data_IF_749470794203
#
_entry.id   IF_749470794203
#
_cell.length_a   1.000
_cell.length_b   1.000
_cell.length_c   1.000
_cell.angle_alpha   90.00
_cell.angle_beta   90.00
_cell.angle_gamma   90.00
#
_symmetry.space_group_name_H-M   'P 1'
#
loop_
_entity.id
_entity.type
_entity.pdbx_description
1 polymer ?
#
# COMPACT_ATOMS: atom_id res chain seq x y z
N UNK A 1 1.30 5.48 -29.73
CA UNK A 1 0.01 4.96 -29.88
C UNK A 1 0.28 3.69 -29.72
N UNK A 2 -0.87 3.04 -28.23
CA UNK A 2 -0.51 1.62 -27.88
C UNK A 2 -1.65 0.81 -28.60
N UNK A 3 -0.88 -0.40 -29.22
CA UNK A 3 -1.84 -0.67 -30.10
C UNK A 3 -2.88 -1.50 -29.37
N UNK A 4 -4.01 -1.55 -29.65
CA UNK A 4 -5.54 -2.06 -29.66
C UNK A 4 -5.72 -3.53 -29.70
N UNK A 5 -5.07 -4.20 -28.08
CA UNK A 5 -6.02 -5.66 -28.69
C UNK A 5 -6.84 -5.44 -28.53
N UNK A 6 -7.70 -6.89 -28.79
CA UNK A 6 -9.27 -6.93 -28.95
C UNK A 6 -9.52 -7.63 -27.67
N UNK A 7 -10.71 -7.29 -27.46
CA UNK A 7 -11.31 -8.09 -26.05
C UNK A 7 -11.12 -9.58 -26.11
N UNK A 8 -11.28 -9.83 -26.78
CA UNK A 8 -11.38 -11.30 -26.95
C UNK A 8 -9.67 -11.69 -26.60
N UNK A 9 -8.62 -11.13 -27.09
CA UNK A 9 -7.60 -11.00 -26.91
C UNK A 9 -6.98 -10.99 -25.51
N UNK A 10 -7.44 -10.14 -24.91
CA UNK A 10 -7.24 -9.45 -23.36
C UNK A 10 -8.24 -10.57 -22.21
N UNK A 11 -9.21 -11.22 -22.83
CA UNK A 11 -9.84 -12.35 -22.50
C UNK A 11 -9.03 -13.57 -22.73
N UNK A 12 -8.21 -13.94 -23.91
CA UNK A 12 -7.56 -15.06 -23.67
C UNK A 12 -6.79 -15.27 -22.54
N UNK A 13 -5.86 -14.00 -22.43
CA UNK A 13 -4.67 -13.51 -21.86
C UNK A 13 -4.61 -13.44 -20.28
N UNK A 14 -5.94 -13.03 -20.11
CA UNK A 14 -6.38 -13.24 -18.59
C UNK A 14 -6.69 -14.93 -17.95
N UNK A 15 -7.63 -15.42 -18.95
CA UNK A 15 -8.20 -17.01 -18.94
C UNK A 15 -6.70 -18.02 -18.99
N UNK A 16 -5.66 -17.84 -19.70
CA UNK A 16 -4.22 -18.11 -19.68
C UNK A 16 -3.43 -18.07 -18.05
N UNK A 17 -3.75 -17.03 -17.57
CA UNK A 17 -2.78 -16.64 -16.35
C UNK A 17 -3.64 -17.05 -14.91
N UNK A 18 -5.09 -16.73 -15.11
CA UNK A 18 -5.79 -17.29 -14.24
C UNK A 18 -6.10 -19.25 -13.98
N UNK A 19 -5.11 -20.08 -13.32
CA UNK A 19 -5.06 -20.99 -13.38
C UNK A 19 -5.93 -21.06 -11.18
N UNK A 20 -6.98 -21.07 -11.13
CA UNK A 20 -7.85 -22.07 -10.55
C UNK A 20 -7.59 -21.68 -9.21
N UNK A 21 -6.23 -20.65 -8.57
CA UNK A 21 -5.88 -20.46 -6.93
C UNK A 21 -6.49 -19.52 -6.05
N UNK A 22 -6.63 -19.91 -5.10
CA UNK A 22 -7.26 -18.84 -3.92
C UNK A 22 -6.71 -17.40 -4.13
N UNK A 23 -7.28 -16.46 -3.76
CA UNK A 23 -6.38 -15.29 -4.05
C UNK A 23 -5.13 -15.02 -2.88
N UNK A 24 -5.63 -15.26 -1.54
CA UNK A 24 -4.78 -15.54 -0.32
C UNK A 24 -3.73 -16.84 -0.33
N UNK A 25 -3.68 -17.64 -1.15
CA UNK A 25 -2.85 -18.95 -1.89
C UNK A 25 -1.67 -18.23 -2.44
N UNK A 26 -2.56 -17.20 -3.13
CA UNK A 26 -1.61 -16.50 -4.47
C UNK A 26 -0.57 -15.11 -3.92
N UNK A 27 -1.24 -14.70 -3.21
CA UNK A 27 -0.74 -14.11 -2.06
C UNK A 27 0.30 -14.37 -1.36
N UNK A 28 0.30 -15.50 -1.15
CA UNK A 28 1.14 -16.01 0.44
C UNK A 28 2.14 -17.06 -0.45
N UNK A 29 1.89 -17.44 -1.79
CA UNK A 29 2.71 -17.57 -2.68
C UNK A 29 3.71 -16.94 -3.69
N UNK A 30 3.27 -15.97 -3.60
CA UNK A 30 3.59 -14.63 -4.07
C UNK A 30 4.82 -14.30 -3.23
N UNK A 31 4.04 -14.00 -1.91
CA UNK A 31 5.16 -13.70 -0.74
C UNK A 31 6.35 -14.47 -0.80
N UNK A 32 6.26 -15.65 -1.03
CA UNK A 32 7.42 -16.60 -1.34
C UNK A 32 7.86 -16.88 -2.07
N UNK A 33 7.79 -16.87 -3.36
CA UNK A 33 8.33 -16.90 -4.14
C UNK A 33 8.48 -15.36 -5.41
N UNK A 34 7.82 -14.60 -5.36
CA UNK A 34 8.24 -13.40 -5.96
C UNK A 34 9.98 -12.82 -5.33
N UNK A 35 10.89 -13.29 -6.59
CA UNK A 35 12.41 -12.65 -6.64
C UNK A 35 12.32 -10.90 -6.41
N UNK A 36 13.19 -10.61 -5.19
CA UNK A 36 13.36 -9.80 -5.60
C UNK A 36 13.20 -8.60 -6.70
N UNK A 37 12.71 -7.19 -6.92
CA UNK A 37 12.20 -6.28 -8.36
C UNK A 37 11.36 -7.38 -9.32
N UNK A 38 10.59 -8.39 -9.14
CA UNK A 38 9.40 -8.52 -9.94
C UNK A 38 8.03 -7.43 -9.95
N UNK A 39 7.61 -7.21 -11.05
CA UNK A 39 6.23 -6.18 -10.77
C UNK A 39 5.14 -7.36 -11.25
N UNK A 40 3.94 -7.52 -10.28
CA UNK A 40 3.02 -8.50 -10.09
C UNK A 40 1.99 -7.82 -10.75
N UNK A 41 1.02 -8.13 -11.91
CA UNK A 41 -0.37 -8.17 -11.88
C UNK A 41 -1.12 -8.70 -11.11
N UNK A 42 -1.85 -8.31 -9.68
CA UNK A 42 -2.67 -9.01 -8.79
C UNK A 42 -3.87 -8.51 -9.21
N UNK A 43 -5.07 -9.22 -10.12
CA UNK A 43 -6.77 -9.07 -10.70
C UNK A 43 -7.79 -9.65 -9.74
N UNK A 44 -7.97 -8.71 -9.26
CA UNK A 44 -9.27 -8.81 -8.41
C UNK A 44 -10.71 -8.95 -9.33
N UNK A 45 -11.20 -10.03 -9.60
CA UNK A 45 -12.08 -11.00 -10.59
C UNK A 45 -13.04 -10.40 -9.48
N UNK A 46 -14.62 -9.54 -10.09
CA UNK A 46 -15.93 -9.50 -8.87
C UNK A 46 -16.25 -10.72 -8.46
N UNK A 47 -16.34 -10.74 -7.28
CA UNK A 47 -16.98 -12.34 -6.89
C UNK A 47 -18.32 -12.53 -8.10
N UNK A 48 -17.98 -13.12 -8.76
CA UNK A 48 -18.40 -13.84 -10.45
C UNK A 48 -19.14 -15.22 -8.94
N UNK A 49 -20.57 -15.33 -8.97
CA UNK A 49 -21.63 -16.55 -8.73
C UNK A 49 -21.28 -17.22 -10.20
N UNK A 50 -20.24 -17.55 -10.74
CA UNK A 50 -20.22 -18.24 -11.84
C UNK A 50 -19.84 -19.51 -11.85
N UNK A 51 -20.43 -20.70 -12.03
CA UNK A 51 -19.96 -22.15 -11.84
C UNK A 51 -18.86 -22.78 -12.54
N UNK A 52 -18.63 -22.17 -13.92
CA UNK A 52 -17.84 -22.25 -15.18
C UNK A 52 -17.29 -21.38 -15.86
N UNK A 53 -16.05 -21.33 -16.49
CA UNK A 53 -15.25 -20.28 -16.77
C UNK A 53 -15.84 -19.98 -18.61
N UNK A 54 -17.10 -21.12 -19.20
CA UNK A 54 -17.93 -20.97 -20.35
C UNK A 54 -18.94 -20.07 -20.13
N UNK A 55 -19.00 -19.53 -18.97
CA UNK A 55 -20.19 -18.81 -18.99
C UNK A 55 -19.63 -17.18 -19.13
N UNK A 56 -18.56 -16.84 -19.10
CA UNK A 56 -17.95 -15.38 -19.67
C UNK A 56 -18.07 -15.02 -20.94
N UNK A 57 -18.85 -15.82 -21.78
CA UNK A 57 -18.91 -15.27 -23.32
C UNK A 57 -19.92 -14.42 -23.50
N UNK A 58 -21.10 -14.44 -22.47
CA UNK A 58 -21.96 -13.33 -22.50
C UNK A 58 -22.46 -12.60 -21.51
N UNK A 59 -21.65 -12.78 -20.71
CA UNK A 59 -21.44 -11.49 -19.51
C UNK A 59 -20.87 -10.36 -19.67
N UNK A 60 -21.81 -9.34 -20.19
CA UNK A 60 -21.00 -8.34 -20.53
C UNK A 60 -20.14 -7.51 -19.48
N UNK A 61 -19.15 -8.07 -19.06
CA UNK A 61 -17.85 -7.37 -18.06
C UNK A 61 -17.07 -6.28 -19.09
N UNK A 62 -18.25 -5.27 -18.91
CA UNK A 62 -17.43 -4.14 -19.96
C UNK A 62 -16.27 -4.12 -19.43
N UNK A 63 -15.20 -3.07 -20.61
CA UNK A 63 -13.89 -2.90 -20.80
C UNK A 63 -13.61 -2.12 -19.32
N UNK A 64 -14.38 -1.41 -18.55
CA UNK A 64 -14.55 -0.90 -17.31
C UNK A 64 -14.09 -1.89 -16.12
N UNK A 65 -14.68 -3.02 -16.44
CA UNK A 65 -14.14 -3.89 -15.04
C UNK A 65 -12.80 -4.37 -15.22
N UNK A 66 -12.18 -4.50 -16.61
CA UNK A 66 -10.72 -4.91 -16.99
C UNK A 66 -9.90 -3.80 -16.88
N UNK A 67 -10.50 -2.35 -16.04
CA UNK A 67 -9.48 -1.32 -15.92
C UNK A 67 -9.11 -1.28 -14.74
N UNK A 68 -10.18 -1.67 -13.86
CA UNK A 68 -9.70 -1.58 -12.28
C UNK A 68 -8.73 -2.63 -11.61
N UNK A 69 -7.53 -2.76 -12.57
CA UNK A 69 -6.57 -3.28 -11.97
C UNK A 69 -5.45 -2.44 -10.99
N UNK A 70 -5.56 -3.20 -10.11
CA UNK A 70 -4.75 -2.93 -8.90
C UNK A 70 -3.22 -3.73 -9.33
N UNK A 71 -1.79 -2.81 -9.74
CA UNK A 71 -0.35 -3.71 -9.92
C UNK A 71 0.10 -3.13 -8.02
N UNK A 72 0.49 -4.25 -7.64
CA UNK A 72 1.61 -4.43 -6.63
C UNK A 72 2.72 -4.98 -6.87
N UNK A 73 3.96 -3.50 -6.98
CA UNK A 73 4.92 -3.93 -6.95
C UNK A 73 5.66 -4.05 -5.69
N UNK A 74 6.38 -5.24 -5.40
CA UNK A 74 7.40 -5.77 -4.13
C UNK A 74 8.30 -5.51 -4.06
N UNK A 75 9.32 -5.18 -2.88
CA UNK A 75 10.58 -5.03 -2.97
C UNK A 75 11.17 -6.24 -1.95
N UNK A 76 12.43 -6.72 -1.56
CA UNK A 76 12.87 -7.59 -0.39
C UNK A 76 12.99 -6.34 0.94
N UNK A 77 12.37 -7.11 2.17
CA UNK A 77 12.28 -6.35 3.51
C UNK A 77 14.06 -5.77 3.49
N UNK A 78 13.93 -5.14 4.14
CA UNK A 78 14.98 -4.10 4.62
C UNK A 78 16.10 -4.78 5.68
N UNK A 79 17.40 -4.75 5.69
CA UNK A 79 17.82 -5.49 7.16
C UNK A 79 17.57 -4.35 8.21
N UNK A 80 17.87 -4.90 9.36
CA UNK A 80 17.59 -4.38 10.19
C UNK A 80 18.45 -3.19 10.83
N UNK A 81 20.19 -3.23 10.27
CA UNK A 81 20.60 -2.14 10.46
C UNK A 81 20.13 -0.96 9.79
N UNK A 82 19.15 -1.10 8.23
CA UNK A 82 18.44 -0.01 7.86
C UNK A 82 17.85 0.75 8.55
N UNK A 83 16.91 -0.43 8.78
CA UNK A 83 16.10 0.30 9.60
C UNK A 83 16.65 1.23 11.47
N UNK A 84 17.80 0.46 11.49
CA UNK A 84 18.30 1.45 13.20
C UNK A 84 18.96 2.51 12.51
N UNK A 85 19.25 2.31 10.82
CA UNK A 85 20.19 3.46 10.62
C UNK A 85 18.96 4.74 10.28
N UNK A 86 17.65 4.39 10.03
CA UNK A 86 16.64 5.47 9.97
C UNK A 86 16.07 6.16 11.28
N UNK A 87 16.14 4.89 12.04
CA UNK A 87 15.52 5.72 13.17
C UNK A 87 16.89 6.88 14.30
N UNK A 88 18.08 6.22 14.30
CA UNK A 88 18.90 7.22 14.38
C UNK A 88 19.32 8.52 13.94
N UNK A 89 19.00 8.48 12.66
CA UNK A 89 18.89 9.66 11.78
C UNK A 89 17.04 10.47 12.04
N UNK A 90 16.52 9.90 12.87
CA UNK A 90 15.22 10.48 12.80
C UNK A 90 14.89 10.76 14.49
N UNK A 91 16.09 10.37 15.51
CA UNK A 91 16.10 10.42 16.64
C UNK A 91 14.65 9.69 17.73
N UNK A 92 14.13 8.60 16.59
CA UNK A 92 12.74 8.11 17.05
C UNK A 92 12.50 6.89 16.90
N UNK A 93 12.17 6.34 17.55
CA UNK A 93 11.95 4.60 17.18
C UNK A 93 10.59 4.04 16.50
N UNK A 94 10.85 3.42 15.32
CA UNK A 94 9.39 3.14 14.72
C UNK A 94 8.84 2.02 15.73
N UNK A 95 7.35 1.88 15.12
CA UNK A 95 6.76 1.19 15.68
C UNK A 95 7.04 -0.21 15.49
N UNK A 96 7.31 -1.39 16.55
CA UNK A 96 7.97 -2.51 16.47
C UNK A 96 6.87 -3.59 15.47
N UNK A 97 5.48 -3.25 15.19
CA UNK A 97 4.93 -3.81 14.23
C UNK A 97 5.32 -4.06 12.95
N UNK A 98 5.54 -2.45 12.77
CA UNK A 98 6.32 -1.42 11.05
C UNK A 98 7.73 -2.16 11.11
N UNK A 99 8.22 -2.35 12.05
CA UNK A 99 9.92 -2.69 11.99
C UNK A 99 10.13 -4.22 11.40
N UNK A 100 8.91 -5.03 11.89
CA UNK A 100 8.52 -6.47 11.30
C UNK A 100 8.45 -6.53 9.98
N UNK A 101 7.18 -5.44 9.80
CA UNK A 101 6.69 -5.54 8.26
C UNK A 101 8.09 -5.24 7.51
N UNK A 102 8.95 -4.10 7.98
CA UNK A 102 9.56 -3.51 6.79
C UNK A 102 11.01 -4.52 6.93
N UNK A 103 11.18 -5.61 7.55
CA UNK A 103 12.26 -6.44 8.06
C UNK A 103 11.82 -7.80 7.54
N UNK A 104 10.65 -8.15 6.86
CA UNK A 104 9.62 -9.07 6.43
C UNK A 104 10.71 -9.50 4.97
N UNK A 105 9.87 -11.07 4.34
CA UNK A 105 10.75 -11.35 3.61
C UNK A 105 10.36 -10.26 2.10
N UNK A 106 9.23 -9.79 2.02
CA UNK A 106 9.04 -9.18 1.06
C UNK A 106 7.87 -8.08 1.22
N UNK A 107 8.33 -6.95 1.20
CA UNK A 107 7.50 -6.00 1.47
C UNK A 107 7.00 -4.60 0.20
N UNK A 108 5.96 -4.40 0.62
CA UNK A 108 4.81 -4.08 -0.56
C UNK A 108 5.68 -2.47 -0.90
N UNK A 109 6.47 -1.91 -2.52
CA UNK A 109 6.67 -1.34 -2.43
C UNK A 109 6.11 -0.25 -3.31
N UNK A 110 5.04 -0.44 -3.88
CA UNK A 110 4.12 0.46 -4.61
C UNK A 110 2.42 -0.38 -5.23
N UNK A 111 1.44 0.33 -4.95
CA UNK A 111 0.53 -0.13 -5.73
C UNK A 111 -0.18 1.26 -6.33
N UNK A 112 -0.05 0.64 -7.57
CA UNK A 112 -0.94 1.59 -8.92
C UNK A 112 -2.49 1.33 -9.15
N UNK A 113 -3.15 2.09 -9.30
CA UNK A 113 -4.71 1.30 -9.45
C UNK A 113 -5.66 2.86 -9.34
N UNK A 114 -6.52 2.25 -9.17
CA UNK A 114 -7.78 3.87 -8.88
C UNK A 114 -6.80 4.14 -7.67
N UNK A 115 -6.18 3.62 -6.44
CA UNK A 115 -5.46 4.40 -5.34
C UNK A 115 -3.99 4.47 -5.50
N UNK A 116 -3.21 5.12 -6.17
CA UNK A 116 -1.53 4.95 -6.33
C UNK A 116 -1.25 5.47 -4.97
N UNK A 117 -0.59 4.20 -4.15
CA UNK A 117 0.69 4.55 -3.36
C UNK A 117 1.86 4.28 -3.11
N UNK A 118 2.71 5.14 -2.45
CA UNK A 118 4.10 4.12 -2.51
C UNK A 118 4.88 4.26 -1.06
N UNK A 119 4.81 2.87 -0.68
CA UNK A 119 5.55 2.82 0.38
C UNK A 119 7.18 3.36 0.84
N UNK A 120 7.54 3.80 1.72
CA UNK A 120 8.90 4.18 1.91
C UNK A 120 9.84 3.16 2.14
N UNK A 121 10.82 2.97 1.65
CA UNK A 121 12.29 2.50 2.16
C UNK A 121 12.42 3.25 3.59
N UNK A 122 13.23 2.32 4.27
CA UNK A 122 13.86 3.26 5.83
C UNK A 122 14.60 4.10 5.49
N UNK A 123 15.53 4.46 4.73
CA UNK A 123 16.36 5.75 4.36
C UNK A 123 15.31 7.10 3.85
N UNK A 124 14.17 6.48 2.75
CA UNK A 124 13.33 7.11 2.54
C UNK A 124 12.28 8.00 3.53
N UNK A 125 12.05 6.68 4.42
CA UNK A 125 11.14 7.58 5.68
C UNK A 125 12.01 8.90 6.63
N UNK A 126 13.85 8.06 6.92
CA UNK A 126 14.27 8.97 7.14
C UNK A 126 14.02 10.61 6.42
N UNK A 127 14.81 10.42 5.22
CA UNK A 127 15.06 11.79 4.49
C UNK A 127 13.43 12.20 4.21
N UNK A 128 12.72 12.26 4.38
CA UNK A 128 11.33 12.32 3.38
C UNK A 128 10.48 13.01 4.95
N UNK A 129 10.88 12.35 6.27
CA UNK A 129 10.60 12.85 6.99
C UNK A 129 11.53 14.27 8.03
N UNK A 130 12.70 13.85 7.32
CA UNK A 130 13.63 15.27 8.17
C UNK A 130 13.73 16.47 6.86
N UNK A 131 12.94 15.80 6.00
CA UNK A 131 13.11 17.38 4.78
C UNK A 131 11.94 17.73 5.28
N UNK A 132 10.58 17.33 5.80
CA UNK A 132 9.33 17.92 6.35
C UNK A 132 9.21 18.52 7.28
N UNK A 133 10.03 18.17 8.24
CA UNK A 133 10.45 18.75 9.88
C UNK A 133 11.67 20.18 9.81
N UNK A 134 11.66 20.36 8.75
CA UNK A 134 12.92 21.67 8.47
C UNK A 134 11.79 22.50 8.66
N UNK A 135 11.03 22.54 7.64
CA UNK A 135 9.55 23.24 7.51
C UNK A 135 8.42 23.13 8.65
N UNK A 136 7.86 21.86 9.19
CA UNK A 136 6.75 22.00 9.42
C UNK A 136 7.30 20.50 11.20
N UNK A 137 7.51 21.41 12.37
CA UNK A 137 8.28 20.19 12.93
C UNK A 137 6.81 19.46 13.50
N UNK A 138 7.07 18.32 13.75
CA UNK A 138 5.79 17.07 14.10
C UNK A 138 6.43 16.23 15.14
N UNK A 139 6.70 16.11 16.85
CA UNK A 139 7.18 15.37 17.38
C UNK A 139 6.41 14.19 16.99
N UNK A 140 7.48 13.09 17.21
CA UNK A 140 6.99 11.37 16.72
C UNK A 140 6.23 11.00 15.48
N UNK A 141 6.45 11.73 14.77
CA UNK A 141 6.12 11.07 13.19
C UNK A 141 7.12 10.55 12.15
N UNK A 142 6.70 9.17 11.81
CA UNK A 142 7.30 9.03 10.63
C UNK A 142 6.66 9.04 9.36
N UNK A 143 6.65 9.43 8.36
CA UNK A 143 6.18 9.32 6.88
C UNK A 143 6.75 8.03 6.20
N UNK A 144 5.62 7.50 5.94
CA UNK A 144 5.69 5.66 5.44
C UNK A 144 5.55 5.55 4.52
N UNK A 145 4.85 6.39 4.06
CA UNK A 145 4.62 6.60 2.15
C UNK A 145 3.53 7.81 2.18
N UNK A 146 3.47 7.76 0.52
CA UNK A 146 2.95 8.77 -0.43
C UNK A 146 1.58 8.18 -1.34
N UNK A 147 0.84 8.65 -1.65
CA UNK A 147 0.21 8.96 -2.43
C UNK A 147 0.27 9.34 -4.03
N UNK A 148 1.51 9.33 -4.39
CA UNK A 148 1.73 9.97 -5.59
C UNK A 148 1.48 11.23 -5.63
N UNK A 149 1.38 12.33 -5.18
CA UNK A 149 1.05 13.55 -4.82
C UNK A 149 2.16 14.05 -3.77
N UNK A 150 1.45 15.23 -3.01
CA UNK A 150 1.78 16.06 -2.44
C UNK A 150 1.69 15.51 -0.64
N UNK A 151 0.27 14.91 -0.89
CA UNK A 151 0.36 14.22 0.51
C UNK A 151 0.96 12.98 0.95
N UNK A 152 1.13 12.74 2.56
CA UNK A 152 1.92 11.55 3.12
C UNK A 152 1.28 10.50 4.30
N UNK A 153 1.78 9.65 4.35
CA UNK A 153 0.91 8.71 4.94
C UNK A 153 1.87 8.45 6.13
N UNK A 154 1.39 8.55 7.41
CA UNK A 154 2.29 8.44 8.63
C UNK A 154 1.71 7.93 9.79
N UNK A 155 2.68 7.62 10.74
CA UNK A 155 2.68 7.00 11.66
C UNK A 155 2.95 7.95 13.26
N UNK A 156 1.95 7.60 14.23
CA UNK A 156 2.69 8.36 15.74
C UNK A 156 3.94 7.31 16.34
N UNK A 157 5.02 7.70 15.82
CA UNK A 157 5.63 6.67 17.16
C UNK A 157 5.41 6.81 18.23
N UNK A 158 4.40 8.05 19.05
CA UNK A 158 4.87 8.32 20.20
C UNK A 158 3.49 6.61 20.97
N UNK A 159 2.77 7.07 19.48
CA UNK A 159 1.28 5.50 20.23
C UNK A 159 2.68 4.11 20.26
N UNK A 160 3.11 3.75 19.44
CA UNK A 160 3.89 2.93 19.20
C UNK A 160 3.07 1.66 18.47
N UNK A 161 2.66 0.69 18.34
CA UNK A 161 2.11 -0.57 17.37
C UNK A 161 0.66 -0.17 17.60
N UNK A 162 0.06 0.55 18.48
CA UNK A 162 -1.33 0.95 18.29
C UNK A 162 -1.61 2.37 17.47
N UNK A 163 -0.40 2.96 16.46
CA UNK A 163 -0.52 3.93 16.11
C UNK A 163 -1.41 3.76 14.95
N UNK A 164 -2.56 4.53 14.62
CA UNK A 164 -3.06 4.78 13.52
C UNK A 164 -2.47 4.70 11.83
N UNK A 165 -2.61 4.61 10.93
CA UNK A 165 -1.86 5.38 9.93
C UNK A 165 -2.92 6.29 9.98
N UNK A 166 -1.80 7.83 9.34
CA UNK A 166 -3.04 9.20 8.85
C UNK A 166 -2.45 9.48 7.91
N UNK A 167 -3.23 10.15 7.28
CA UNK A 167 -2.69 10.66 5.73
C UNK A 167 -2.81 12.37 6.51
N UNK A 168 -1.64 12.99 5.61
CA UNK A 168 -1.19 14.28 6.10
C UNK A 168 -1.33 14.99 4.70
N UNK A 169 -1.87 16.05 4.60
CA UNK A 169 -2.22 16.81 2.73
C UNK A 169 -1.74 18.22 3.19
N UNK A 170 -1.60 19.13 1.77
CA UNK A 170 -0.78 20.12 1.88
C UNK A 170 -1.73 21.38 3.15
N UNK A 171 -1.07 22.05 3.98
CA UNK A 171 -1.58 22.79 4.43
C UNK A 171 -2.03 22.18 6.05
N UNK A 172 -2.07 21.25 6.30
CA UNK A 172 -2.05 20.26 7.81
C UNK A 172 -0.96 20.92 8.66
N UNK A 173 -1.38 21.64 9.79
CA UNK A 173 -0.23 22.15 10.41
C UNK A 173 0.19 20.80 11.45
N UNK A 174 -0.81 20.29 12.11
CA UNK A 174 -0.83 19.71 13.67
C UNK A 174 -1.60 18.25 13.04
N UNK A 175 -0.97 17.60 14.34
CA UNK A 175 -1.88 16.06 14.22
C UNK A 175 -3.45 15.97 14.13
N UNK A 176 -4.16 17.23 14.67
CA UNK A 176 -5.77 17.44 14.34
C UNK A 176 -6.10 17.43 12.97
N UNK A 177 -4.88 18.07 12.20
CA UNK A 177 -5.59 18.88 10.85
C UNK A 177 -5.30 17.05 9.87
N UNK A 178 -4.50 15.61 10.16
CA UNK A 178 -4.70 14.41 9.55
C UNK A 178 -5.78 13.83 9.70
N UNK A 179 -6.20 13.11 8.70
CA UNK A 179 -7.39 12.48 8.74
C UNK A 179 -6.86 10.28 8.43
N UNK A 180 -7.24 9.89 9.49
CA UNK A 180 -7.06 8.62 9.88
C UNK A 180 -7.41 7.77 8.69
N UNK A 181 -6.55 7.29 7.94
CA UNK A 181 -6.45 6.09 6.97
C UNK A 181 -6.88 4.43 7.41
N UNK A 182 -6.38 4.49 8.38
CA UNK A 182 -6.13 3.20 9.10
C UNK A 182 -6.04 3.42 10.20
N UNK A 183 -6.98 2.38 11.38
CA UNK A 183 -7.22 2.41 13.10
C UNK A 183 -5.74 1.56 13.52
N UNK A 184 -4.78 1.34 13.04
CA UNK A 184 -3.67 0.39 13.27
C UNK A 184 -2.72 0.17 11.97
N UNK A 185 -1.52 -0.03 12.35
CA UNK A 185 -0.72 -0.59 11.46
C UNK A 185 -1.11 -2.12 11.18
N UNK A 186 -2.12 -2.80 11.72
CA UNK A 186 -2.16 -4.38 11.60
C UNK A 186 -3.36 -3.87 10.55
N UNK A 187 -4.32 -2.83 10.25
CA UNK A 187 -5.47 -2.91 9.55
C UNK A 187 -5.00 -2.00 8.40
N UNK A 188 -3.51 -1.84 8.50
CA UNK A 188 -3.19 -0.73 7.34
C UNK A 188 -2.43 -1.85 6.64
N UNK A 189 -1.75 -2.59 7.20
CA UNK A 189 -0.76 -4.13 6.48
C UNK A 189 -1.76 -4.90 5.36
N UNK A 190 -2.71 -5.18 6.28
CA UNK A 190 -3.65 -5.93 5.82
C UNK A 190 -4.55 -5.76 4.51
N UNK A 191 -5.48 -4.68 4.68
CA UNK A 191 -5.98 -3.39 3.59
C UNK A 191 -4.57 -3.12 2.53
N UNK A 192 -3.77 -2.96 2.67
CA UNK A 192 -2.96 -2.42 1.62
C UNK A 192 -1.95 -3.67 0.92
N UNK A 193 -1.72 -5.06 1.81
CA UNK A 193 -1.48 -6.02 0.92
C UNK A 193 -3.17 -6.89 0.65
N UNK A 194 -4.21 -7.16 1.04
CA UNK A 194 -5.43 -7.60 0.28
C UNK A 194 -6.23 -6.46 -1.01
N UNK A 195 -5.28 -4.75 -1.17
CA UNK A 195 -5.89 -4.41 -2.20
C UNK A 195 -6.92 -3.41 -2.10
N UNK A 196 -7.53 -3.86 -0.72
CA UNK A 196 -8.70 -3.03 -0.54
C UNK A 196 -8.22 -1.52 0.88
N UNK A 197 -7.41 -1.69 0.22
CA UNK A 197 -7.12 0.33 0.77
C UNK A 197 -7.45 1.08 0.09
N UNK A 198 -8.55 1.96 0.39
CA UNK A 198 -8.72 3.27 0.25
C UNK A 198 -8.10 4.32 0.62
N UNK A 199 -7.74 5.31 -0.06
CA UNK A 199 -7.19 7.00 0.53
C UNK A 199 -8.92 7.35 0.42
N UNK A 200 -8.98 7.97 1.98
CA UNK A 200 -9.85 8.49 2.74
C UNK A 200 -9.19 10.42 2.32
N UNK A 201 -10.38 11.00 0.98
CA UNK A 201 -9.96 12.59 1.68
C UNK A 201 -10.44 13.32 2.14
N UNK A 202 -11.64 12.31 3.37
CA UNK A 202 -13.39 13.22 3.99
C UNK A 202 -12.39 13.86 5.09
N UNK A 203 -12.39 14.90 5.62
CA UNK A 203 -12.31 15.47 7.04
C UNK A 203 -12.85 14.94 8.31
N UNK A 204 -14.03 13.94 8.27
CA UNK A 204 -14.76 13.50 9.21
C UNK A 204 -14.37 12.43 9.92
N UNK A 205 -12.98 12.15 9.92
CA UNK A 205 -12.43 10.98 10.31
C UNK A 205 -10.76 11.50 11.21
N UNK A 206 -10.67 12.86 11.36
CA UNK A 206 -9.48 13.47 12.03
C UNK A 206 -8.85 12.71 13.34
N UNK A 207 -7.41 12.77 13.22
CA UNK A 207 -6.99 12.13 14.51
C UNK A 207 -6.80 12.65 15.52
N UNK A 208 -6.86 12.62 16.47
CA UNK A 208 -6.44 13.17 17.66
C UNK A 208 -5.49 12.73 18.69
N UNK A 209 -4.21 12.80 18.73
CA UNK A 209 -3.29 12.13 19.84
C UNK A 209 -3.57 12.32 21.13
N UNK A 210 -3.58 11.13 21.81
CA UNK A 210 -3.98 11.26 23.36
C UNK A 210 -2.84 11.89 24.16
N UNK A 211 -3.23 12.96 24.65
CA UNK A 211 -1.99 13.65 25.54
C UNK A 211 -1.22 12.89 26.34
#
# INVERSE_FOLDING_TARGET
MPERGTLAEAVAHATSMVSGDDFTDVVTRGRAGVEPGICCDIYHLPPNELAAPDALGDTGVGAASVYAVRRFTYRPGSSLDEVRSAEEALDVQLPQRWVEYLTGPSVLDKAEGPEYFDLFTPADIADVTNAFYEWSPRIGAAMIGSDGGSSRLQLDTRVGDASPVVMMFPGDRDWEDTTVQADSIDDFIESAEAGTFEVIFDDTRKYRPRR
#
